data_IF_551261773645
#
_entry.id   IF_551261773645
#
_cell.length_a   1.000
_cell.length_b   1.000
_cell.length_c   1.000
_cell.angle_alpha   90.00
_cell.angle_beta   90.00
_cell.angle_gamma   90.00
#
_symmetry.space_group_name_H-M   'P 1'
#
loop_
_entity.id
_entity.type
_entity.pdbx_description
1 polymer ?
#
# COMPACT_ATOMS: atom_id res chain seq x y z
N UNK A 1 -0.23 15.32 26.55
CA UNK A 1 -0.98 13.62 27.30
C UNK A 1 -2.12 13.54 27.11
N UNK A 2 -2.10 12.16 25.92
CA UNK A 2 -3.40 11.90 25.59
C UNK A 2 -3.61 11.06 26.52
N UNK A 3 -5.47 11.25 27.06
CA UNK A 3 -6.36 10.80 28.24
C UNK A 3 -6.30 9.61 27.98
N UNK A 4 -5.79 8.44 28.57
CA UNK A 4 -6.06 7.19 28.27
C UNK A 4 -7.21 6.73 28.99
N UNK A 5 -8.44 7.19 27.90
CA UNK A 5 -10.03 6.31 28.20
C UNK A 5 -10.02 4.82 28.77
N UNK A 6 -10.39 4.64 29.78
CA UNK A 6 -10.04 3.41 30.16
C UNK A 6 -11.51 2.70 29.38
N UNK A 7 -10.89 2.40 27.77
CA UNK A 7 -12.00 1.37 27.05
C UNK A 7 -12.40 0.32 27.44
N UNK A 8 -14.12 0.01 28.19
CA UNK A 8 -14.13 -1.06 28.80
C UNK A 8 -15.43 -1.36 27.88
N UNK A 9 -16.10 -2.71 28.26
CA UNK A 9 -17.35 -3.32 27.62
C UNK A 9 -17.29 -3.27 26.08
N UNK A 10 -18.58 -2.36 25.90
CA UNK A 10 -18.84 -2.36 24.10
C UNK A 10 -18.47 -1.72 23.52
N UNK A 11 -17.75 -0.51 24.38
CA UNK A 11 -17.35 0.83 23.94
C UNK A 11 -15.82 0.66 23.44
N UNK A 12 -15.01 -0.71 23.70
CA UNK A 12 -14.12 -1.19 23.46
C UNK A 12 -13.88 -1.50 22.29
N UNK A 13 -15.50 -2.60 21.98
CA UNK A 13 -15.72 -3.13 20.85
C UNK A 13 -15.70 -1.93 19.73
N UNK A 14 -16.67 -0.53 19.84
CA UNK A 14 -16.66 -0.10 18.68
C UNK A 14 -15.45 0.54 18.40
N UNK A 15 -14.62 0.83 19.07
CA UNK A 15 -13.20 1.32 19.52
C UNK A 15 -12.57 0.43 18.09
N UNK A 16 -12.52 -0.89 18.60
CA UNK A 16 -11.49 -1.81 17.68
C UNK A 16 -12.53 -2.21 15.91
N UNK A 17 -13.90 -1.58 16.42
CA UNK A 17 -14.32 -2.01 14.88
C UNK A 17 -14.12 -1.07 14.02
N UNK A 18 -14.40 0.69 15.10
CA UNK A 18 -13.73 1.81 14.21
C UNK A 18 -12.45 2.02 13.61
N UNK A 19 -11.20 1.09 14.59
CA UNK A 19 -9.95 1.51 14.18
C UNK A 19 -9.75 0.34 13.41
N UNK A 20 -10.34 -0.95 12.98
CA UNK A 20 -10.11 -1.76 11.43
C UNK A 20 -10.37 -1.09 10.82
N UNK A 21 -12.08 -0.47 10.33
CA UNK A 21 -11.64 0.20 9.32
C UNK A 21 -11.08 1.00 8.90
N UNK A 22 -10.72 1.83 9.74
CA UNK A 22 -9.43 3.15 9.39
C UNK A 22 -8.13 2.35 8.93
N UNK A 23 -7.92 0.89 9.54
CA UNK A 23 -6.46 0.26 9.21
C UNK A 23 -7.34 -0.44 7.48
N UNK A 24 -8.01 -0.95 7.45
CA UNK A 24 -8.68 -1.55 5.96
C UNK A 24 -8.33 -0.14 4.95
N UNK A 25 -9.11 0.89 5.41
CA UNK A 25 -8.82 2.19 4.08
C UNK A 25 -7.50 2.54 4.19
N UNK A 26 -6.63 2.29 5.19
CA UNK A 26 -5.11 2.75 5.09
C UNK A 26 -4.58 1.97 4.17
N UNK A 27 -5.18 0.56 4.18
CA UNK A 27 -4.34 -0.48 2.93
C UNK A 27 -3.09 -1.36 4.19
N UNK A 28 -2.72 -2.35 3.51
CA UNK A 28 -1.64 -3.18 4.43
C UNK A 28 -0.20 -2.73 4.62
N UNK A 29 -0.36 -1.95 3.17
CA UNK A 29 1.76 -1.20 3.43
C UNK A 29 1.42 -0.26 4.45
N UNK A 30 0.54 0.61 4.96
CA UNK A 30 0.33 1.79 5.55
C UNK A 30 0.16 1.04 7.43
N UNK A 31 -0.79 0.59 6.84
CA UNK A 31 -1.65 0.07 8.57
C UNK A 31 -1.59 -1.63 8.36
N UNK A 32 -0.99 -2.58 8.62
CA UNK A 32 -1.24 -3.94 8.59
C UNK A 32 -1.91 -4.13 9.76
N UNK A 33 -2.80 -5.19 9.66
CA UNK A 33 -3.88 -5.74 10.67
C UNK A 33 -2.75 -6.89 11.33
N UNK A 34 -3.29 -6.17 12.72
CA UNK A 34 -2.65 -7.69 13.79
C UNK A 34 -2.85 -7.49 14.98
N UNK A 35 -2.89 -8.38 16.04
CA UNK A 35 -3.58 -8.39 17.74
C UNK A 35 -2.86 -7.44 18.07
N UNK A 36 -1.00 -7.28 17.40
CA UNK A 36 -0.41 -6.68 18.49
C UNK A 36 -0.41 -4.97 18.14
N UNK A 37 -0.37 -4.66 16.75
CA UNK A 37 -0.50 -3.52 16.18
C UNK A 37 -1.64 -2.73 16.60
N UNK A 38 -3.25 -3.81 16.53
CA UNK A 38 -4.09 -3.34 17.48
C UNK A 38 -4.17 -3.18 18.80
N UNK A 39 -3.43 -3.76 19.28
CA UNK A 39 -3.22 -3.67 20.97
C UNK A 39 -2.48 -2.46 21.21
N UNK A 40 -1.70 -2.01 20.45
CA UNK A 40 -0.71 -0.29 20.17
C UNK A 40 -1.52 0.77 19.93
N UNK A 41 -2.01 0.38 19.42
CA UNK A 41 -2.91 1.82 18.37
C UNK A 41 -4.48 1.82 19.31
N UNK A 42 -4.77 0.79 19.74
CA UNK A 42 -5.54 1.27 21.44
C UNK A 42 -5.24 1.36 22.36
N UNK A 43 -4.16 1.27 22.53
CA UNK A 43 -3.12 1.47 24.02
C UNK A 43 -3.78 0.16 24.97
N UNK A 44 -3.86 -0.80 24.54
CA UNK A 44 -4.26 -1.83 25.35
C UNK A 44 -3.39 -2.25 26.34
N UNK A 45 -3.24 -2.78 27.36
CA UNK A 45 -2.00 -2.76 28.40
C UNK A 45 -1.93 -4.50 28.35
N UNK A 46 -2.90 -5.36 28.14
CA UNK A 46 -3.02 -6.95 28.33
C UNK A 46 -3.43 -7.20 26.55
N UNK A 47 -2.54 -8.25 25.81
CA UNK A 47 -3.49 -9.25 24.71
C UNK A 47 -4.75 -9.97 24.94
N UNK A 48 -4.92 -10.01 26.15
CA UNK A 48 -5.87 -11.15 26.88
C UNK A 48 -7.48 -10.39 26.50
N UNK A 49 -7.32 -8.81 26.51
CA UNK A 49 -8.47 -8.28 25.99
C UNK A 49 -8.81 -8.37 24.51
N UNK A 50 -8.08 -9.20 23.29
CA UNK A 50 -8.11 -9.12 22.12
C UNK A 50 -8.25 -11.04 21.57
N UNK A 51 -8.46 -11.60 23.04
CA UNK A 51 -8.71 -12.28 22.93
C UNK A 51 -10.77 -13.54 22.37
N UNK A 52 -10.98 -14.47 22.34
CA UNK A 52 -12.76 -14.38 21.91
C UNK A 52 -12.82 -14.18 20.54
N UNK A 53 -14.27 -13.16 20.76
CA UNK A 53 -14.87 -12.69 19.77
C UNK A 53 -13.77 -11.58 18.94
N UNK A 54 -13.59 -10.52 19.75
CA UNK A 54 -12.47 -9.92 19.28
C UNK A 54 -11.63 -10.00 18.74
N UNK A 55 -10.63 -11.31 19.23
CA UNK A 55 -9.92 -11.98 18.05
C UNK A 55 -10.22 -12.51 17.19
N UNK A 56 -10.66 -13.43 16.60
CA UNK A 56 -11.55 -13.56 15.58
C UNK A 56 -12.02 -12.28 14.61
N UNK A 57 -13.01 -11.00 14.92
CA UNK A 57 -12.97 -9.59 14.53
C UNK A 57 -11.85 -9.28 13.70
N UNK A 58 -10.85 -9.31 14.76
CA UNK A 58 -9.32 -8.97 14.29
C UNK A 58 -9.17 -9.48 12.91
N UNK A 59 -8.85 -11.13 13.21
CA UNK A 59 -8.67 -12.11 11.83
C UNK A 59 -9.19 -11.92 10.66
N UNK A 60 -10.64 -11.89 11.08
CA UNK A 60 -11.39 -11.48 9.90
C UNK A 60 -11.11 -10.17 9.18
N UNK A 61 -10.93 -9.00 9.89
CA UNK A 61 -10.27 -7.66 8.99
C UNK A 61 -9.11 -7.93 8.14
N UNK A 62 -8.17 -8.68 9.22
CA UNK A 62 -7.10 -8.59 8.70
C UNK A 62 -7.16 -9.98 7.49
N UNK A 63 -7.87 -10.64 6.87
CA UNK A 63 -8.40 -11.63 5.72
C UNK A 63 -8.44 -10.34 5.07
N UNK A 64 -10.11 -10.11 5.26
CA UNK A 64 -10.20 -8.98 4.54
C UNK A 64 -9.36 -7.84 3.51
N UNK A 65 -8.55 -7.63 4.64
CA UNK A 65 -7.06 -6.69 4.15
C UNK A 65 -6.52 -6.95 2.64
N UNK A 66 -5.68 -8.57 3.49
CA UNK A 66 -5.35 -9.33 3.22
C UNK A 66 -5.59 -9.41 1.57
N UNK A 67 -6.99 -10.04 1.20
CA UNK A 67 -7.90 -10.04 0.20
C UNK A 67 -7.79 -9.01 -0.86
N UNK A 68 -8.45 -7.79 -0.17
CA UNK A 68 -8.45 -6.35 -1.01
C UNK A 68 -6.90 -5.91 -1.39
N UNK A 69 -5.64 -6.40 -0.90
CA UNK A 69 -4.36 -6.23 -1.90
C UNK A 69 -3.95 -7.11 -2.89
N UNK A 70 -5.22 -8.28 -3.03
CA UNK A 70 -4.27 -9.12 -3.91
C UNK A 70 -3.68 -10.59 -2.65
N UNK A 71 -3.48 -10.21 -1.46
CA UNK A 71 -2.20 -10.90 -0.92
C UNK A 71 -3.45 -12.38 -0.06
N UNK A 72 -3.13 -14.11 -0.21
CA UNK A 72 -3.05 -15.29 0.40
C UNK A 72 -3.52 -14.62 1.85
N UNK A 73 -4.69 -15.13 2.64
CA UNK A 73 -4.74 -14.49 3.64
C UNK A 73 -3.97 -16.12 4.74
N UNK A 74 -4.13 -17.33 4.07
CA UNK A 74 -3.33 -18.51 4.30
C UNK A 74 -1.65 -18.81 4.22
N UNK A 75 -1.17 -17.21 4.51
CA UNK A 75 0.04 -17.34 3.70
C UNK A 75 1.14 -17.99 4.46
N UNK A 76 0.87 -19.14 4.81
CA UNK A 76 1.99 -20.40 5.59
C UNK A 76 2.33 -21.12 4.11
N UNK A 77 3.14 -20.54 3.18
CA UNK A 77 4.08 -21.34 2.73
C UNK A 77 4.51 -20.77 1.37
N UNK A 78 4.06 -19.72 0.50
CA UNK A 78 4.75 -18.51 -0.19
C UNK A 78 5.20 -17.17 0.56
N UNK A 79 5.96 -17.07 0.97
CA UNK A 79 6.70 -16.06 1.13
C UNK A 79 7.57 -16.26 0.13
N UNK A 80 7.12 -15.33 -1.12
CA UNK A 80 8.84 -15.58 -2.38
C UNK A 80 9.35 -14.95 -1.53
N UNK A 81 10.48 -16.34 -2.00
CA UNK A 81 12.11 -15.78 -1.31
C UNK A 81 12.23 -14.76 -1.36
N UNK A 82 13.44 -13.59 -0.50
CA UNK A 82 13.81 -12.58 -1.29
C UNK A 82 14.49 -12.64 -2.37
N UNK A 83 14.90 -13.93 -2.38
CA UNK A 83 15.25 -13.77 -4.17
C UNK A 83 14.40 -13.78 -4.87
N UNK A 84 13.38 -14.29 -5.02
CA UNK A 84 12.42 -14.04 -6.14
C UNK A 84 11.55 -12.91 -5.93
N UNK A 85 11.22 -11.99 -4.61
CA UNK A 85 10.91 -10.75 -4.58
C UNK A 85 12.04 -9.85 -5.43
N UNK A 86 13.11 -10.19 -4.99
CA UNK A 86 14.25 -9.32 -6.33
C UNK A 86 14.16 -9.60 -7.57
N UNK A 87 14.33 -10.70 -7.58
CA UNK A 87 14.04 -10.74 -9.27
C UNK A 87 12.51 -10.57 -10.06
N UNK A 88 11.49 -10.37 -9.15
CA UNK A 88 10.55 -9.57 -9.92
C UNK A 88 10.37 -8.21 -10.09
N UNK A 89 11.47 -7.79 -8.89
CA UNK A 89 11.43 -6.56 -8.47
C UNK A 89 12.44 -5.75 -9.81
N UNK A 90 13.66 -6.47 -10.46
CA UNK A 90 14.39 -6.73 -11.46
C UNK A 90 13.76 -6.62 -12.66
N UNK A 91 13.12 -7.53 -13.08
CA UNK A 91 12.48 -7.68 -14.17
C UNK A 91 11.33 -6.77 -14.35
N UNK A 92 10.94 -6.56 -13.19
CA UNK A 92 9.94 -4.64 -13.64
C UNK A 92 10.67 -3.53 -13.90
N UNK A 93 12.12 -3.28 -12.83
CA UNK A 93 12.34 -2.09 -13.47
C UNK A 93 13.27 -2.54 -14.86
N UNK A 94 13.82 -3.62 -15.15
CA UNK A 94 14.08 -3.31 -16.73
C UNK A 94 13.00 -3.63 -17.27
N UNK A 95 11.90 -3.73 -17.47
CA UNK A 95 10.47 -2.98 -18.09
C UNK A 95 10.42 -1.90 -18.17
N UNK A 96 10.72 -0.93 -17.10
CA UNK A 96 10.24 0.23 -16.80
C UNK A 96 11.32 0.90 -17.25
N UNK A 97 12.58 0.31 -17.16
CA UNK A 97 13.85 1.55 -18.37
C UNK A 97 13.49 1.08 -19.60
N UNK A 98 13.18 -0.42 -19.86
CA UNK A 98 12.74 -0.49 -21.70
C UNK A 98 11.54 0.58 -22.16
N UNK A 99 10.73 0.65 -21.07
CA UNK A 99 9.40 1.49 -21.67
C UNK A 99 9.58 2.91 -21.30
N UNK A 100 10.89 3.27 -20.81
CA UNK A 100 11.35 4.76 -20.62
C UNK A 100 12.17 5.05 -21.92
N UNK A 101 13.33 4.19 -22.36
CA UNK A 101 14.20 4.56 -23.52
C UNK A 101 13.11 4.45 -25.05
N UNK A 102 12.44 3.95 -24.83
CA UNK A 102 11.03 3.72 -25.93
C UNK A 102 10.42 5.09 -26.38
N UNK A 103 10.09 5.81 -24.46
CA UNK A 103 9.58 7.17 -24.73
C UNK A 103 10.35 8.44 -25.41
N UNK A 104 11.48 7.96 -24.34
CA UNK A 104 12.81 8.71 -25.14
C UNK A 104 12.93 8.87 -26.81
N UNK A 105 12.78 8.17 -27.33
CA UNK A 105 13.33 7.48 -28.94
C UNK A 105 12.46 8.27 -29.42
N UNK A 106 11.17 8.10 -29.13
CA UNK A 106 9.86 8.26 -29.70
C UNK A 106 9.61 9.93 -29.79
N UNK A 107 10.42 10.76 -28.34
CA UNK A 107 10.12 12.16 -28.53
C UNK A 107 11.30 12.80 -28.79
N UNK A 108 12.73 12.32 -28.73
CA UNK A 108 13.29 12.43 -29.71
C UNK A 108 12.93 12.40 -31.40
N UNK A 109 12.21 11.79 -31.95
CA UNK A 109 12.21 11.79 -33.12
C UNK A 109 10.94 12.64 -33.71
N UNK A 110 10.10 13.43 -32.21
CA UNK A 110 8.97 14.65 -32.74
C UNK A 110 9.55 15.25 -32.92
N UNK A 111 10.62 15.52 -31.82
CA UNK A 111 11.94 16.89 -32.05
C UNK A 111 12.49 17.01 -32.90
N UNK A 112 13.03 16.00 -33.19
CA UNK A 112 13.65 16.21 -34.68
C UNK A 112 12.67 16.67 -36.06
N UNK A 113 11.35 16.11 -35.91
CA UNK A 113 10.53 16.51 -37.14
C UNK A 113 9.94 17.92 -36.87
N UNK A 114 9.61 17.96 -35.88
CA UNK A 114 9.73 19.87 -35.42
C UNK A 114 10.54 20.88 -35.94
N UNK A 115 11.74 20.36 -35.35
CA UNK A 115 12.90 21.04 -36.46
C UNK A 115 12.96 21.38 -37.31
N UNK A 116 12.72 20.22 -37.95
CA UNK A 116 12.98 20.27 -39.83
C UNK A 116 11.77 20.90 -40.49
N UNK A 117 10.77 20.65 -39.15
CA UNK A 117 9.80 21.65 -40.11
C UNK A 117 10.07 23.68 -39.35
N UNK A 118 10.22 23.70 -38.77
CA UNK A 118 10.59 25.26 -38.35
C UNK A 118 9.73 25.62 -36.97
N UNK A 119 9.13 23.86 -36.40
CA UNK A 119 8.25 24.26 -35.57
C UNK A 119 8.82 24.45 -34.22
N UNK A 120 8.65 25.26 -33.40
CA UNK A 120 9.22 25.69 -31.75
C UNK A 120 8.55 24.40 -31.06
N UNK A 121 9.59 23.30 -30.85
CA UNK A 121 9.64 22.50 -30.07
C UNK A 121 9.17 22.51 -28.36
N UNK A 122 9.91 23.29 -27.88
CA UNK A 122 9.74 24.38 -26.41
C UNK A 122 7.96 24.45 -26.38
N UNK A 123 7.85 25.61 -27.22
CA UNK A 123 6.16 25.80 -27.31
C UNK A 123 5.36 24.67 -27.16
N UNK A 124 5.63 23.51 -28.16
CA UNK A 124 4.89 22.19 -28.53
C UNK A 124 4.73 21.24 -27.12
N UNK A 125 6.13 21.27 -26.55
CA UNK A 125 6.14 20.44 -25.14
C UNK A 125 6.25 21.13 -24.26
N UNK A 126 5.63 22.29 -23.60
CA UNK A 126 5.23 23.13 -22.75
C UNK A 126 4.35 22.71 -22.12
N UNK A 127 3.35 21.54 -22.89
CA UNK A 127 2.34 20.74 -22.19
C UNK A 127 2.57 19.96 -21.29
N UNK A 128 4.11 19.45 -21.20
CA UNK A 128 4.10 18.09 -20.82
C UNK A 128 5.00 19.03 -19.61
N UNK A 129 5.33 19.84 -19.13
CA UNK A 129 5.87 20.21 -17.73
C UNK A 129 4.84 20.46 -16.89
N UNK A 130 5.17 19.27 -15.90
CA UNK A 130 4.78 19.16 -14.73
C UNK A 130 4.86 20.88 -13.90
N UNK A 131 4.01 21.35 -13.73
CA UNK A 131 4.22 22.06 -12.63
C UNK A 131 4.52 21.79 -11.24
#
# INVERSE_FOLDING_TARGET
MAQRQTLRGGTLDEAIDALLAQMISLGLELAPISRPEVQRRLGLTSRATLVGDRGRRIESARIAQLNESGRDPDGARRRRSLEERIAHLQAENADLVRQRDRLFEALSVIADNCLVKGIDVEEMLASLRRR
#
